data_IF_546983334263
#
_entry.id   IF_546983334263
#
_cell.length_a   1.000
_cell.length_b   1.000
_cell.length_c   1.000
_cell.angle_alpha   90.00
_cell.angle_beta   90.00
_cell.angle_gamma   90.00
#
_symmetry.space_group_name_H-M   'P 1'
#
loop_
_entity.id
_entity.type
_entity.pdbx_description
1 polymer ?
#
# COMPACT_ATOMS: atom_id res chain seq x y z
N UNK A 1 -91.07 9.74 -25.54
CA UNK A 1 -89.37 10.66 -24.58
C UNK A 1 -89.70 9.91 -23.53
N UNK A 2 -88.59 9.05 -23.14
CA UNK A 2 -87.56 8.62 -23.56
C UNK A 2 -87.02 9.51 -21.66
N UNK A 3 -86.66 8.98 -20.76
CA UNK A 3 -85.53 8.41 -20.01
C UNK A 3 -85.13 9.26 -18.99
N UNK A 4 -85.04 9.08 -17.68
CA UNK A 4 -83.76 7.61 -16.84
C UNK A 4 -82.46 8.44 -17.38
N UNK A 5 -82.33 8.80 -16.12
CA UNK A 5 -80.66 8.15 -15.41
C UNK A 5 -80.35 8.49 -13.91
N UNK A 6 -79.66 8.16 -12.97
CA UNK A 6 -79.53 8.13 -11.31
C UNK A 6 -78.07 8.46 -11.27
N UNK A 7 -78.33 8.68 -10.06
CA UNK A 7 -76.77 8.62 -8.77
C UNK A 7 -75.73 9.73 -9.74
N UNK A 8 -75.52 10.68 -8.05
CA UNK A 8 -74.37 9.93 -7.29
C UNK A 8 -74.10 11.47 -6.21
N UNK A 9 -73.76 11.04 -5.33
CA UNK A 9 -73.31 11.74 -3.67
C UNK A 9 -71.71 12.46 -3.82
N UNK A 10 -71.64 13.72 -3.40
CA UNK A 10 -70.31 14.23 -3.69
C UNK A 10 -70.01 14.80 -1.84
N UNK A 11 -69.47 13.78 -1.31
CA UNK A 11 -68.71 13.87 -0.05
C UNK A 11 -67.28 14.79 0.11
N UNK A 12 -67.55 15.27 0.65
CA UNK A 12 -66.11 16.44 0.67
C UNK A 12 -64.92 15.91 1.34
N UNK A 13 -63.91 15.92 0.22
CA UNK A 13 -62.83 15.02 0.65
C UNK A 13 -61.59 15.91 1.83
N UNK A 14 -61.65 15.93 2.69
CA UNK A 14 -60.52 15.84 4.10
C UNK A 14 -59.40 15.95 3.55
N UNK A 15 -58.49 17.35 3.97
CA UNK A 15 -57.01 17.40 3.45
C UNK A 15 -56.12 17.03 4.84
N UNK A 16 -55.73 15.63 4.25
CA UNK A 16 -55.07 15.05 5.30
C UNK A 16 -53.33 15.70 5.10
N UNK A 17 -53.02 16.23 6.46
CA UNK A 17 -51.50 16.34 6.34
C UNK A 17 -50.77 15.50 6.19
N UNK A 18 -49.06 15.06 5.76
CA UNK A 18 -48.98 14.13 5.82
C UNK A 18 -48.49 13.21 7.31
N UNK A 19 -48.69 11.93 6.80
CA UNK A 19 -49.05 10.72 7.82
C UNK A 19 -47.62 10.36 8.56
N UNK A 20 -48.42 10.65 9.89
CA UNK A 20 -47.50 10.13 11.10
C UNK A 20 -45.99 9.28 10.98
N UNK A 21 -46.21 8.17 10.27
CA UNK A 21 -45.40 7.42 9.76
C UNK A 21 -43.79 8.31 9.07
N UNK A 22 -44.25 9.22 8.38
CA UNK A 22 -43.05 10.00 7.92
C UNK A 22 -42.34 10.34 8.75
N UNK A 23 -42.82 10.73 9.67
CA UNK A 23 -41.60 11.39 10.47
C UNK A 23 -40.57 10.03 11.80
N UNK A 24 -41.64 9.19 11.64
CA UNK A 24 -40.70 7.81 12.42
C UNK A 24 -39.59 7.69 11.44
N UNK A 25 -39.43 7.53 10.57
CA UNK A 25 -38.59 7.25 9.58
C UNK A 25 -37.02 8.17 9.96
N UNK A 26 -37.72 9.27 10.15
CA UNK A 26 -36.42 10.75 10.32
C UNK A 26 -35.72 9.90 11.94
N UNK A 27 -36.31 9.09 12.64
CA UNK A 27 -36.01 9.15 14.32
C UNK A 27 -34.63 8.41 14.39
N UNK A 28 -34.15 7.61 13.66
CA UNK A 28 -33.17 6.51 13.66
C UNK A 28 -31.72 6.84 12.99
N UNK A 29 -31.34 8.44 12.43
CA UNK A 29 -30.21 8.72 12.37
C UNK A 29 -29.71 9.27 13.47
N UNK A 30 -28.45 8.69 13.77
CA UNK A 30 -27.62 9.19 15.32
C UNK A 30 -27.03 10.39 15.00
N UNK A 31 -27.24 11.49 16.08
CA UNK A 31 -27.36 12.53 16.12
C UNK A 31 -25.76 12.89 15.71
N UNK A 32 -25.55 13.78 14.64
CA UNK A 32 -24.24 13.80 14.16
C UNK A 32 -24.00 15.36 14.44
N UNK A 33 -23.15 15.06 16.10
CA UNK A 33 -22.86 15.46 17.19
C UNK A 33 -21.37 16.68 16.29
N UNK A 34 -21.01 16.34 15.06
CA UNK A 34 -19.96 17.08 14.45
C UNK A 34 -20.35 17.79 12.56
N UNK A 35 -20.31 18.83 12.58
CA UNK A 35 -20.88 19.65 11.20
C UNK A 35 -19.81 18.76 10.06
N UNK A 36 -20.10 18.73 9.20
CA UNK A 36 -19.41 18.13 7.69
C UNK A 36 -18.45 19.16 7.53
N UNK A 37 -18.22 20.27 7.49
CA UNK A 37 -17.26 21.02 7.43
C UNK A 37 -16.11 20.90 8.44
N UNK A 38 -16.80 20.55 9.86
CA UNK A 38 -15.29 20.23 11.09
C UNK A 38 -15.46 19.24 10.83
N UNK A 39 -15.63 17.81 10.64
CA UNK A 39 -14.87 16.52 10.38
C UNK A 39 -14.59 16.31 8.48
N UNK A 40 -14.30 16.76 7.30
CA UNK A 40 -13.55 17.15 6.31
C UNK A 40 -12.29 18.00 6.74
N UNK A 41 -12.16 18.70 8.23
CA UNK A 41 -11.25 19.62 8.39
C UNK A 41 -10.62 18.65 9.52
N UNK A 42 -11.07 17.93 10.50
CA UNK A 42 -10.12 17.11 11.57
C UNK A 42 -9.82 15.69 10.23
N UNK A 43 -10.40 15.16 9.39
CA UNK A 43 -10.06 14.53 8.22
C UNK A 43 -8.50 14.69 7.95
N UNK A 44 -8.37 15.81 7.06
CA UNK A 44 -7.37 16.63 6.59
C UNK A 44 -6.13 16.81 7.63
N UNK A 45 -6.59 17.11 8.88
CA UNK A 45 -5.29 17.51 9.88
C UNK A 45 -4.86 15.68 10.17
N UNK A 46 -6.42 15.21 10.68
CA UNK A 46 -5.44 13.24 10.93
C UNK A 46 -4.49 13.33 9.92
N UNK A 47 -4.75 12.71 8.67
CA UNK A 47 -3.83 13.11 7.12
C UNK A 47 -2.02 13.23 7.90
N UNK A 48 -2.37 14.67 7.80
CA UNK A 48 -1.72 15.96 7.95
C UNK A 48 -0.33 15.21 9.13
N UNK A 49 -1.38 14.88 10.13
CA UNK A 49 -0.72 14.32 11.73
C UNK A 49 0.13 12.85 11.35
N UNK A 50 -0.57 12.42 10.28
CA UNK A 50 -0.19 10.93 10.19
C UNK A 50 0.97 10.90 9.23
N UNK A 51 1.32 11.79 8.07
CA UNK A 51 2.33 12.20 7.45
C UNK A 51 3.33 12.92 7.91
N UNK A 52 3.03 13.70 8.98
CA UNK A 52 4.18 14.29 9.94
C UNK A 52 4.54 13.00 10.96
N UNK A 53 3.68 12.29 11.33
CA UNK A 53 4.64 11.02 11.94
C UNK A 53 5.66 10.10 10.95
N UNK A 54 5.10 9.76 10.37
CA UNK A 54 5.66 9.20 9.11
C UNK A 54 7.14 9.93 8.61
N UNK A 55 6.87 11.08 8.48
CA UNK A 55 8.16 12.00 8.71
C UNK A 55 8.86 11.70 9.55
N UNK A 56 8.86 11.74 10.40
CA UNK A 56 9.77 11.74 11.63
C UNK A 56 10.42 10.30 11.92
N UNK A 57 9.79 8.97 11.31
CA UNK A 57 10.44 7.88 11.29
C UNK A 57 11.38 7.97 10.30
N UNK A 58 10.75 8.52 9.12
CA UNK A 58 12.23 8.99 7.83
C UNK A 58 13.00 9.77 8.03
N UNK A 59 13.44 10.80 8.98
CA UNK A 59 14.64 11.21 9.59
C UNK A 59 15.17 10.63 10.74
N UNK A 60 14.70 9.96 11.47
CA UNK A 60 14.84 8.97 12.55
C UNK A 60 15.72 7.78 12.28
N UNK A 61 15.05 7.16 11.43
CA UNK A 61 15.21 5.76 11.09
C UNK A 61 16.44 5.73 10.02
N UNK A 62 18.10 5.68 10.90
CA UNK A 62 19.21 5.62 10.22
C UNK A 62 19.40 4.65 8.78
N UNK A 63 20.08 5.16 8.01
CA UNK A 63 20.02 4.93 6.34
C UNK A 63 19.98 3.47 6.27
N UNK A 64 19.35 2.83 5.39
CA UNK A 64 18.99 1.78 4.91
C UNK A 64 19.27 0.56 6.05
N UNK A 65 18.37 1.04 7.09
CA UNK A 65 18.07 -0.21 8.56
C UNK A 65 17.04 -0.29 8.24
N UNK A 66 15.71 -0.01 7.03
CA UNK A 66 14.41 -0.72 7.00
C UNK A 66 15.14 -1.87 5.80
N UNK A 67 14.14 -3.18 6.18
CA UNK A 67 14.66 -4.11 5.27
C UNK A 67 14.13 -4.07 3.80
N UNK A 68 15.53 -4.53 3.14
CA UNK A 68 15.54 -4.15 1.84
C UNK A 68 15.27 -2.95 1.14
N UNK A 69 15.29 -2.10 1.96
CA UNK A 69 15.74 -0.60 1.27
C UNK A 69 16.81 -0.23 -0.02
N UNK A 70 18.39 -0.71 0.58
CA UNK A 70 19.15 -1.12 -0.32
C UNK A 70 18.50 -1.13 -1.92
N UNK A 71 17.72 -2.49 -1.82
CA UNK A 71 17.39 -2.98 -2.94
C UNK A 71 16.54 -2.14 -3.41
N UNK A 72 15.14 -2.00 -3.01
CA UNK A 72 14.46 -0.43 -3.21
C UNK A 72 15.20 0.37 -4.07
N UNK A 73 16.05 0.92 -3.51
CA UNK A 73 17.21 1.78 -3.49
C UNK A 73 17.63 1.84 -4.98
N UNK A 74 18.30 0.84 -5.27
CA UNK A 74 19.05 0.47 -6.39
C UNK A 74 18.31 0.46 -7.69
N UNK A 75 17.01 -0.22 -7.42
CA UNK A 75 16.27 -0.18 -8.84
C UNK A 75 15.27 1.05 -9.02
N UNK A 76 15.20 2.26 -7.67
CA UNK A 76 14.58 3.34 -8.49
C UNK A 76 15.84 4.21 -9.12
N UNK A 77 17.38 3.50 -8.57
CA UNK A 77 18.30 4.13 -9.40
C UNK A 77 18.25 3.77 -10.78
N UNK A 78 18.03 2.20 -10.86
CA UNK A 78 18.09 1.83 -12.35
C UNK A 78 16.93 2.19 -13.16
N UNK A 79 15.81 2.69 -12.21
CA UNK A 79 14.27 3.17 -13.28
C UNK A 79 14.68 4.70 -13.63
N UNK A 80 15.59 5.44 -12.48
CA UNK A 80 15.73 6.73 -12.79
C UNK A 80 16.27 6.55 -14.49
N UNK A 81 17.60 5.89 -14.89
CA UNK A 81 18.56 5.85 -16.16
C UNK A 81 17.63 5.21 -17.12
N UNK A 82 17.38 3.96 -17.42
CA UNK A 82 17.07 2.85 -18.60
C UNK A 82 15.56 2.62 -18.23
N UNK A 83 15.07 2.61 -17.73
CA UNK A 83 13.47 2.43 -17.27
C UNK A 83 13.41 0.59 -17.92
N UNK A 84 14.67 -0.20 -17.77
CA UNK A 84 14.81 -1.51 -18.01
C UNK A 84 14.35 -1.76 -16.78
N UNK A 85 13.37 -3.55 -17.26
CA UNK A 85 13.32 -4.48 -15.78
C UNK A 85 13.35 -5.20 -16.23
N UNK A 86 14.92 -5.80 -15.94
CA UNK A 86 15.25 -7.26 -16.44
C UNK A 86 14.39 -8.60 -15.55
N UNK A 87 15.14 -9.64 -16.36
CA UNK A 87 14.35 -10.76 -15.58
C UNK A 87 14.22 -11.08 -14.05
N UNK A 88 13.80 -11.03 -13.43
CA UNK A 88 13.79 -11.87 -12.08
C UNK A 88 15.28 -12.37 -11.87
N UNK A 89 16.30 -12.25 -10.84
CA UNK A 89 17.15 -12.81 -10.31
C UNK A 89 18.53 -12.18 -11.52
N UNK A 90 18.31 -12.00 -12.17
CA UNK A 90 19.10 -11.56 -13.73
C UNK A 90 20.19 -10.16 -13.20
N UNK A 91 19.19 -9.44 -11.93
CA UNK A 91 19.69 -7.88 -11.60
C UNK A 91 19.86 -7.97 -10.68
N UNK A 92 21.84 -7.43 -10.42
CA UNK A 92 22.61 -6.98 -9.68
C UNK A 92 22.66 -5.56 -8.80
N UNK A 93 23.46 -5.36 -7.49
CA UNK A 93 23.52 -3.89 -7.28
C UNK A 93 24.34 -4.02 -7.21
N UNK A 94 24.24 -2.46 -7.66
CA UNK A 94 24.95 -1.71 -8.03
C UNK A 94 26.86 -1.14 -6.89
N UNK A 95 27.96 -1.45 -7.31
CA UNK A 95 28.80 -0.45 -6.55
C UNK A 95 28.22 0.06 -5.54
N UNK A 96 28.18 1.74 -6.59
CA UNK A 96 27.26 2.84 -5.33
C UNK A 96 27.01 2.70 -4.41
N UNK A 97 25.82 1.62 -4.31
CA UNK A 97 24.70 1.85 -3.58
C UNK A 97 25.06 0.34 -2.19
N UNK A 98 25.91 -0.03 -2.66
CA UNK A 98 26.94 -1.10 -1.33
C UNK A 98 27.58 -0.11 -0.82
N UNK A 99 28.64 0.61 -1.57
CA UNK A 99 29.12 1.84 -0.50
C UNK A 99 28.48 2.71 0.22
N UNK A 100 27.45 2.84 -0.37
CA UNK A 100 26.75 3.84 0.43
C UNK A 100 26.14 3.27 1.64
N UNK A 101 25.74 1.77 1.44
CA UNK A 101 25.05 1.35 3.22
C UNK A 101 26.67 1.35 3.93
N UNK A 102 27.43 1.07 3.20
CA UNK A 102 28.85 1.06 4.13
C UNK A 102 29.13 2.51 4.87
N UNK A 103 28.92 3.38 3.94
CA UNK A 103 28.99 4.90 4.54
C UNK A 103 27.90 5.41 5.65
N UNK A 104 26.59 4.19 5.44
CA UNK A 104 25.57 4.58 6.65
C UNK A 104 25.86 3.88 7.66
N UNK A 105 26.74 2.69 7.89
CA UNK A 105 27.32 2.16 8.88
C UNK A 105 26.60 0.70 8.81
N UNK A 106 25.89 0.17 8.15
CA UNK A 106 25.05 -0.94 7.52
C UNK A 106 25.31 -1.83 7.10
N UNK A 107 26.60 -1.78 6.03
CA UNK A 107 27.67 -2.98 6.16
C UNK A 107 28.98 -2.57 6.89
N UNK A 108 28.93 -3.36 6.60
CA UNK A 108 30.54 -4.13 7.30
C UNK A 108 31.54 -4.07 5.82
N UNK A 109 32.62 -3.79 6.31
CA UNK A 109 33.42 -2.97 5.07
C UNK A 109 34.19 -4.37 4.71
N UNK A 110 34.85 -4.10 3.10
CA UNK A 110 34.85 -5.52 2.09
C UNK A 110 33.92 -6.43 2.09
N UNK A 111 32.81 -6.58 2.44
CA UNK A 111 31.50 -7.79 2.50
C UNK A 111 30.95 -7.21 1.14
N UNK A 112 30.49 -8.34 0.37
CA UNK A 112 29.97 -8.56 -1.01
C UNK A 112 28.48 -8.47 -1.01
N UNK A 113 27.61 -8.89 0.26
CA UNK A 113 26.30 -8.89 0.28
C UNK A 113 25.80 -8.51 1.30
N UNK A 114 24.21 -8.29 1.01
CA UNK A 114 23.50 -7.43 2.48
C UNK A 114 22.97 -8.77 3.24
N UNK A 115 23.17 -9.99 3.22
CA UNK A 115 23.15 -11.04 4.18
C UNK A 115 23.49 -10.19 5.68
N UNK A 116 22.46 -11.37 6.31
CA UNK A 116 22.98 -10.97 7.83
C UNK A 116 23.99 -11.43 8.43
N UNK A 117 24.87 -11.96 8.24
CA UNK A 117 26.59 -11.78 8.49
C UNK A 117 27.26 -10.62 8.00
N UNK A 118 26.47 -9.93 7.18
CA UNK A 118 27.34 -8.67 5.94
C UNK A 118 26.70 -7.25 6.32
N UNK A 119 26.05 -7.23 7.59
CA UNK A 119 25.43 -6.17 7.88
C UNK A 119 25.59 -6.07 9.75
N UNK A 120 25.66 -5.19 10.02
CA UNK A 120 25.79 -4.60 11.23
C UNK A 120 24.36 -5.04 12.10
N UNK A 121 24.55 -5.27 13.12
CA UNK A 121 23.49 -5.39 14.06
C UNK A 121 23.11 -4.53 15.40
N UNK A 122 21.75 -4.35 15.85
CA UNK A 122 21.36 -3.48 16.84
C UNK A 122 21.69 -4.02 18.41
N UNK A 123 22.19 -5.12 18.26
CA UNK A 123 22.46 -5.78 19.41
C UNK A 123 23.83 -6.56 19.18
N UNK A 124 25.26 -5.95 19.63
CA UNK A 124 26.10 -6.94 19.68
C UNK A 124 26.40 -8.42 19.84
N UNK A 125 27.04 -9.36 18.59
CA UNK A 125 27.24 -10.64 18.77
C UNK A 125 28.08 -10.73 18.58
N UNK A 126 29.39 -12.08 19.24
CA UNK A 126 30.96 -12.86 18.63
C UNK A 126 30.84 -12.31 17.36
N UNK A 127 30.19 -12.96 15.91
CA UNK A 127 30.49 -13.21 15.05
C UNK A 127 30.00 -11.91 14.15
N UNK A 128 29.04 -10.96 14.41
CA UNK A 128 28.66 -9.55 13.54
C UNK A 128 28.53 -8.35 14.59
N UNK A 129 29.33 -7.32 14.19
CA UNK A 129 30.00 -5.86 14.77
C UNK A 129 28.40 -5.01 14.92
N UNK A 130 28.58 -4.61 16.11
CA UNK A 130 27.09 -3.21 16.22
C UNK A 130 27.15 -2.04 15.59
N UNK A 131 25.85 -1.55 15.63
CA UNK A 131 25.42 -0.99 14.87
C UNK A 131 26.01 0.19 15.37
N UNK A 132 25.98 0.71 16.75
CA UNK A 132 26.59 1.07 18.11
C UNK A 132 27.78 1.57 17.42
N UNK A 133 28.90 0.67 17.46
CA UNK A 133 30.43 1.42 16.84
C UNK A 133 30.75 1.25 15.15
N UNK A 134 29.59 1.44 14.38
CA UNK A 134 29.75 1.69 12.88
C UNK A 134 30.37 3.05 12.43
N UNK A 135 31.36 3.76 12.14
CA UNK A 135 31.76 4.96 11.23
C UNK A 135 31.00 5.26 10.70
N UNK A 136 29.95 6.27 10.54
CA UNK A 136 29.20 6.75 9.85
C UNK A 136 29.76 7.86 9.23
N UNK A 137 29.79 7.93 7.69
CA UNK A 137 30.58 8.65 6.53
C UNK A 137 29.61 10.29 7.10
N UNK A 138 30.61 11.77 7.54
CA UNK A 138 29.68 12.86 7.61
C UNK A 138 29.08 13.15 6.48
N UNK A 139 28.15 13.79 6.20
CA UNK A 139 27.42 14.43 5.50
C UNK A 139 27.94 15.11 3.95
N UNK A 140 29.17 15.60 4.40
CA UNK A 140 30.06 16.32 3.37
C UNK A 140 30.81 15.38 2.45
N UNK A 141 31.23 14.31 3.20
CA UNK A 141 31.78 13.04 2.48
C UNK A 141 31.51 11.83 2.00
N UNK A 142 30.08 12.29 1.75
CA UNK A 142 29.26 11.19 1.57
C UNK A 142 29.46 10.94 -0.07
N UNK A 143 29.56 9.95 -0.74
CA UNK A 143 29.54 9.57 -2.56
C UNK A 143 27.79 10.04 -2.73
N UNK A 144 27.83 10.44 -4.16
CA UNK A 144 27.14 10.77 -5.27
C UNK A 144 27.02 9.46 -5.97
N UNK A 145 25.68 8.78 -5.44
CA UNK A 145 25.34 7.56 -6.25
C UNK A 145 24.85 7.44 -7.50
N UNK A 146 25.05 7.35 -8.58
CA UNK A 146 24.51 6.62 -10.12
C UNK A 146 24.03 5.39 -9.84
N UNK A 147 23.72 5.57 -11.22
CA UNK A 147 23.43 3.84 -11.57
C UNK A 147 24.18 3.87 -12.60
N UNK A 148 25.00 2.98 -12.91
CA UNK A 148 25.74 2.78 -14.30
C UNK A 148 26.06 1.56 -15.05
N UNK A 149 25.60 0.69 -14.59
CA UNK A 149 24.95 -0.58 -15.04
C UNK A 149 26.30 -1.52 -14.61
N UNK A 150 27.39 -1.15 -14.06
CA UNK A 150 28.45 -1.66 -13.55
C UNK A 150 28.11 -2.64 -12.71
N UNK A 151 26.62 -3.11 -11.90
CA UNK A 151 26.15 -3.77 -11.20
C UNK A 151 26.88 -5.19 -10.49
N UNK A 152 26.64 -5.66 -9.09
CA UNK A 152 27.40 -7.13 -8.66
C UNK A 152 26.32 -8.02 -8.86
N UNK A 153 27.32 -8.99 -10.03
CA UNK A 153 26.12 -10.18 -10.19
C UNK A 153 25.73 -10.92 -9.09
N UNK A 154 27.03 -11.07 -7.97
CA UNK A 154 26.88 -11.69 -7.26
C UNK A 154 25.82 -11.61 -5.89
N UNK A 155 25.36 -10.27 -5.86
CA UNK A 155 24.46 -9.31 -4.90
C UNK A 155 22.97 -9.24 -5.54
N UNK A 156 22.26 -9.99 -5.79
CA UNK A 156 21.10 -9.56 -6.42
C UNK A 156 19.90 -8.99 -6.03
N UNK A 157 19.47 -8.00 -6.82
CA UNK A 157 18.56 -7.34 -6.73
C UNK A 157 16.99 -7.85 -7.01
N UNK A 158 16.65 -8.59 -5.86
CA UNK A 158 15.51 -9.45 -6.04
C UNK A 158 14.22 -8.31 -6.71
N UNK A 159 13.59 -6.59 -6.62
CA UNK A 159 13.10 -6.44 -6.70
C UNK A 159 13.00 -6.59 -7.75
N UNK A 160 13.26 -6.64 -9.21
CA UNK A 160 12.67 -7.20 -10.54
C UNK A 160 11.54 -8.34 -10.48
N UNK A 161 11.35 -8.71 -9.40
CA UNK A 161 10.61 -9.98 -8.90
C UNK A 161 9.38 -9.24 -8.90
N UNK A 162 9.09 -8.03 -8.52
CA UNK A 162 8.09 -6.98 -8.33
C UNK A 162 7.31 -6.37 -9.55
N UNK A 163 6.43 -5.83 -9.86
CA UNK A 163 5.86 -4.61 -11.10
C UNK A 163 6.34 -3.73 -10.70
N UNK A 164 7.32 -2.90 -12.11
CA UNK A 164 8.16 -1.84 -12.14
C UNK A 164 7.82 -0.52 -11.33
N UNK A 165 6.17 -0.17 -11.33
CA UNK A 165 5.39 1.04 -11.34
C UNK A 165 5.99 1.72 -10.08
N UNK A 166 5.86 1.58 -8.87
CA UNK A 166 6.72 2.55 -7.81
C UNK A 166 8.16 3.21 -8.51
N UNK A 167 9.12 2.14 -8.53
CA UNK A 167 10.63 2.36 -9.54
C UNK A 167 10.38 3.24 -10.57
N UNK A 168 10.03 3.14 -11.36
CA UNK A 168 10.16 4.12 -12.62
C UNK A 168 9.36 5.04 -11.98
N UNK A 169 8.24 5.48 -11.26
CA UNK A 169 8.01 6.75 -10.91
C UNK A 169 8.55 7.42 -9.75
N UNK A 170 9.34 6.85 -8.69
CA UNK A 170 10.21 7.14 -8.26
C UNK A 170 12.10 7.69 -8.84
N UNK A 171 12.06 6.79 -10.02
CA UNK A 171 13.17 6.78 -10.46
C UNK A 171 13.02 8.50 -11.25
N UNK A 172 11.98 8.69 -12.01
CA UNK A 172 11.21 9.37 -12.97
C UNK A 172 11.48 10.81 -12.29
N UNK A 173 10.87 11.03 -11.15
CA UNK A 173 10.64 12.19 -9.94
C UNK A 173 11.93 12.39 -9.33
N UNK A 174 12.89 11.51 -8.98
CA UNK A 174 14.04 11.87 -8.63
C UNK A 174 15.04 12.42 -9.70
N UNK A 175 14.53 11.52 -10.71
CA UNK A 175 15.48 12.71 -12.22
C UNK A 175 15.16 13.90 -12.86
N UNK A 176 13.65 14.11 -12.27
CA UNK A 176 13.04 15.34 -12.91
C UNK A 176 13.57 16.69 -11.98
N UNK A 177 13.77 16.25 -10.28
CA UNK A 177 14.11 17.34 -9.39
C UNK A 177 15.67 17.41 -9.29
N UNK A 178 16.48 17.22 -10.13
CA UNK A 178 18.08 17.12 -10.30
C UNK A 178 18.43 16.29 -9.19
N UNK A 179 17.86 15.44 -8.59
CA UNK A 179 18.24 14.59 -7.33
C UNK A 179 18.88 13.36 -7.75
N UNK A 180 19.25 12.97 -9.32
CA UNK A 180 20.31 12.56 -9.50
C UNK A 180 21.66 12.45 -9.11
N UNK A 181 21.61 14.15 -9.45
CA UNK A 181 23.50 14.93 -8.58
C UNK A 181 23.31 14.70 -7.42
N UNK A 182 22.32 14.29 -6.55
CA UNK A 182 22.67 14.23 -4.92
C UNK A 182 23.60 13.69 -4.54
N UNK A 183 23.82 13.80 -3.17
CA UNK A 183 24.71 12.76 -2.43
C UNK A 183 23.35 11.90 -2.13
N UNK A 184 23.65 10.31 -1.46
CA UNK A 184 23.01 9.34 -1.21
C UNK A 184 21.88 9.40 0.02
N UNK A 185 22.32 10.34 0.66
CA UNK A 185 21.43 10.92 2.08
C UNK A 185 20.02 11.29 1.88
N UNK A 186 20.77 12.32 0.86
CA UNK A 186 19.04 13.58 0.25
C UNK A 186 18.57 12.67 -0.41
N UNK A 187 18.90 11.90 -1.56
CA UNK A 187 18.56 11.13 -2.70
C UNK A 187 17.15 10.18 -1.53
N UNK A 188 17.80 9.29 -0.57
CA UNK A 188 17.20 8.62 0.13
C UNK A 188 16.27 9.38 0.76
N UNK A 189 16.51 10.32 1.29
CA UNK A 189 15.87 11.05 2.32
C UNK A 189 14.25 11.73 1.50
N UNK A 190 14.39 12.47 0.37
CA UNK A 190 13.53 12.23 -1.11
C UNK A 190 12.37 11.56 -1.29
N UNK A 191 13.54 10.02 -2.03
CA UNK A 191 12.65 8.84 -2.14
C UNK A 191 11.37 8.69 -0.72
N UNK A 192 12.31 8.59 0.47
CA UNK A 192 11.34 8.19 1.55
C UNK A 192 10.43 9.65 2.11
N UNK A 193 10.49 10.51 1.64
CA UNK A 193 9.15 11.67 1.65
C UNK A 193 8.15 11.23 0.28
N UNK A 194 8.62 10.60 -0.97
CA UNK A 194 7.84 10.76 -1.68
C UNK A 194 7.27 9.00 -1.29
N UNK A 195 7.46 8.27 -0.68
CA UNK A 195 7.04 7.11 0.07
C UNK A 195 5.80 7.43 0.89
N UNK A 196 6.12 8.68 1.63
CA UNK A 196 4.83 9.06 2.42
C UNK A 196 3.82 9.63 1.63
N UNK A 197 4.10 10.67 0.56
CA UNK A 197 3.09 11.18 -0.27
C UNK A 197 2.59 10.21 -0.63
N UNK A 198 2.93 8.87 -1.05
CA UNK A 198 2.23 7.66 -1.92
C UNK A 198 1.09 7.18 -0.99
N UNK A 199 1.04 7.22 0.35
CA UNK A 199 0.65 6.69 1.54
C UNK A 199 -0.40 7.53 1.97
N UNK A 200 -0.46 8.74 1.61
CA UNK A 200 -1.23 10.12 1.69
C UNK A 200 -2.83 9.09 1.73
N UNK A 201 -3.51 8.37 0.62
CA UNK A 201 -4.73 8.35 0.82
C UNK A 201 -4.96 6.94 1.87
N UNK A 202 -3.98 6.90 3.13
CA UNK A 202 -4.47 5.64 3.86
C UNK A 202 -5.38 6.22 4.92
N UNK A 203 -5.55 7.35 5.35
CA UNK A 203 -6.14 7.93 6.76
C UNK A 203 -7.55 8.26 5.20
N UNK A 204 -8.01 9.39 5.06
CA UNK A 204 -9.33 9.43 4.19
C UNK A 204 -9.86 8.42 3.69
N UNK A 205 -9.23 7.75 3.23
CA UNK A 205 -9.74 6.17 2.49
C UNK A 205 -10.69 5.59 3.73
N UNK A 206 -9.93 5.21 4.94
CA UNK A 206 -10.12 4.31 6.05
C UNK A 206 -11.38 5.24 7.07
N UNK A 207 -11.22 6.41 7.18
CA UNK A 207 -12.36 7.56 7.53
C UNK A 207 -13.62 7.41 6.58
N UNK A 208 -13.52 7.41 4.98
CA UNK A 208 -14.71 7.35 3.87
C UNK A 208 -14.79 5.90 3.92
N UNK A 209 -14.01 4.58 3.93
CA UNK A 209 -14.77 3.67 4.16
C UNK A 209 -15.30 3.21 5.31
N UNK A 210 -15.07 3.79 6.98
CA UNK A 210 -16.02 3.70 7.90
C UNK A 210 -17.18 4.25 8.03
N UNK A 211 -17.49 5.68 6.73
CA UNK A 211 -18.78 6.35 6.80
C UNK A 211 -19.54 5.68 5.65
N UNK A 212 -18.71 4.94 4.92
CA UNK A 212 -19.72 3.69 3.64
C UNK A 212 -20.24 3.04 4.16
N UNK A 213 -19.42 2.44 5.84
CA UNK A 213 -19.60 1.20 6.30
C UNK A 213 -21.62 1.31 7.44
N UNK A 214 -21.64 3.03 7.66
CA UNK A 214 -22.62 3.55 8.68
C UNK A 214 -22.23 4.05 9.75
N UNK A 215 -20.91 3.79 9.94
CA UNK A 215 -20.87 4.54 11.33
C UNK A 215 -20.48 6.09 11.08
N UNK A 216 -21.12 6.71 12.73
CA UNK A 216 -21.32 8.07 12.85
C UNK A 216 -20.20 9.33 12.77
N UNK A 217 -19.87 10.03 12.19
CA UNK A 217 -18.89 10.89 12.08
C UNK A 217 -17.38 10.79 12.89
N UNK A 218 -17.65 10.63 14.44
CA UNK A 218 -16.94 10.41 15.01
C UNK A 218 -15.86 9.68 15.33
N UNK A 219 -17.03 8.29 15.26
CA UNK A 219 -16.30 6.88 14.98
C UNK A 219 -15.45 6.99 13.79
N UNK A 220 -15.89 7.62 12.21
CA UNK A 220 -15.36 7.40 11.25
C UNK A 220 -13.93 8.38 11.37
N UNK A 221 -13.74 9.17 12.17
CA UNK A 221 -12.77 9.84 12.52
C UNK A 221 -11.78 9.06 13.34
N UNK A 222 -12.41 8.80 14.84
CA UNK A 222 -11.99 7.41 15.36
C UNK A 222 -11.14 6.16 14.71
N UNK A 223 -11.72 5.61 13.67
CA UNK A 223 -11.55 4.90 13.23
C UNK A 223 -9.86 4.93 12.10
N UNK A 224 -9.63 6.66 11.35
CA UNK A 224 -8.36 7.03 11.17
C UNK A 224 -7.52 7.33 11.94
N UNK A 225 -7.99 6.87 13.24
CA UNK A 225 -6.88 7.57 14.35
C UNK A 225 -5.79 6.13 15.09
N UNK A 226 -6.78 4.88 14.01
CA UNK A 226 -6.30 3.48 14.37
C UNK A 226 -4.13 3.37 13.78
N UNK A 227 -4.66 4.21 12.66
CA UNK A 227 -2.96 4.00 11.88
C UNK A 227 -1.76 4.42 12.71
N UNK A 228 -2.26 5.31 13.55
CA UNK A 228 -1.02 6.04 15.07
C UNK A 228 -1.16 4.30 15.97
N UNK A 229 -1.40 3.26 16.18
CA UNK A 229 -1.64 2.23 17.09
C UNK A 229 -0.84 1.21 16.44
N UNK A 230 0.00 1.27 15.25
CA UNK A 230 0.49 0.73 14.77
C UNK A 230 2.10 0.90 13.92
N UNK A 231 2.59 1.12 15.12
CA UNK A 231 4.37 1.15 14.61
C UNK A 231 4.98 0.95 13.62
N UNK A 232 4.52 -0.35 13.07
CA UNK A 232 5.52 -1.13 12.13
C UNK A 232 4.84 -0.31 10.61
N UNK A 233 3.32 0.36 10.88
CA UNK A 233 2.65 0.80 9.52
C UNK A 233 3.86 1.64 9.22
N UNK A 234 3.66 2.74 10.28
CA UNK A 234 4.49 4.06 9.97
C UNK A 234 5.80 3.97 9.65
N UNK A 235 6.56 2.91 10.27
CA UNK A 235 8.22 2.48 10.02
C UNK A 235 8.52 2.01 8.42
N UNK A 236 7.41 1.54 8.40
CA UNK A 236 7.73 0.30 6.72
C UNK A 236 7.47 1.65 5.72
N UNK A 237 6.27 2.82 6.02
CA UNK A 237 5.72 3.53 5.17
C UNK A 237 7.08 4.33 4.74
N UNK A 238 7.66 4.85 5.78
CA UNK A 238 8.11 5.89 5.70
C UNK A 238 10.07 5.55 5.33
N UNK A 239 10.24 4.46 4.55
CA UNK A 239 11.14 3.67 3.61
C UNK A 239 11.20 4.01 2.57
N UNK A 240 12.16 3.60 1.54
CA UNK A 240 12.43 3.57 0.41
C UNK A 240 11.54 2.16 -0.05
N UNK A 241 10.66 1.78 -0.58
CA UNK A 241 10.11 0.64 -0.48
C UNK A 241 8.74 0.84 -1.51
N UNK A 242 8.56 -0.46 -2.77
CA UNK A 242 6.92 -0.56 -3.10
C UNK A 242 5.68 -0.63 -2.22
N UNK A 243 5.96 -1.01 -0.60
CA UNK A 243 4.93 -0.97 0.15
C UNK A 243 4.19 0.00 0.08
N UNK A 244 4.56 1.14 0.42
CA UNK A 244 4.09 2.64 0.10
C UNK A 244 3.35 2.66 -0.91
N UNK A 245 3.35 2.58 -2.23
CA UNK A 245 2.15 2.58 -2.93
C UNK A 245 1.34 0.98 -2.50
N UNK A 246 1.87 0.28 -2.21
CA UNK A 246 0.88 -0.83 -2.12
C UNK A 246 -0.20 -0.23 -0.96
N UNK A 247 0.05 0.29 0.15
CA UNK A 247 -0.47 0.41 0.40
C UNK A 247 -1.64 1.72 0.41
N UNK A 248 -1.10 2.73 -0.07
CA UNK A 248 -1.65 4.02 -0.61
C UNK A 248 -3.06 3.07 -1.85
N UNK A 249 -2.37 2.11 -2.65
CA UNK A 249 -3.43 1.69 -3.57
C UNK A 249 -4.86 1.05 -2.81
N UNK A 250 -3.78 0.31 -2.03
CA UNK A 250 -4.76 -0.84 -1.26
C UNK A 250 -6.30 -0.10 -0.30
N UNK A 251 -5.51 0.97 0.05
CA UNK A 251 -6.60 1.94 0.99
C UNK A 251 -7.68 2.44 -0.34
N UNK A 252 -7.04 3.22 -1.28
CA UNK A 252 -7.98 3.25 -2.70
C UNK A 252 -8.90 2.36 -2.93
N UNK A 253 -8.52 0.94 -3.04
CA UNK A 253 -8.89 -0.12 -3.55
C UNK A 253 -10.21 -0.55 -2.35
N UNK A 254 -9.80 -0.35 -1.09
CA UNK A 254 -10.94 -0.74 -0.51
C UNK A 254 -11.81 0.12 0.07
N UNK A 255 -11.52 1.68 -0.38
CA UNK A 255 -12.45 2.90 -0.09
C UNK A 255 -13.20 2.32 -1.84
N UNK A 256 -12.92 2.15 -2.70
CA UNK A 256 -13.65 2.04 -3.80
C UNK A 256 -15.00 0.36 -3.67
N UNK A 257 -13.88 -0.41 -2.62
CA UNK A 257 -14.90 -1.43 -3.01
C UNK A 257 -15.92 -1.18 -1.43
N UNK A 258 -15.79 -0.20 -0.60
CA UNK A 258 -16.98 0.05 0.24
C UNK A 258 -18.15 0.96 -0.22
N UNK A 259 -17.55 1.91 -1.16
CA UNK A 259 -18.50 2.90 -2.29
C UNK A 259 -19.37 1.94 -2.96
N UNK A 260 -18.86 0.84 -3.87
CA UNK A 260 -19.24 -0.54 -4.65
C UNK A 260 -20.17 -1.31 -3.90
N UNK A 261 -20.01 -1.75 -2.59
CA UNK A 261 -20.89 -3.10 -1.45
C UNK A 261 -21.94 -1.97 -1.23
N UNK A 262 -22.19 -0.60 -0.48
CA UNK A 262 -22.74 0.04 0.78
C UNK A 262 -23.07 1.34 -0.15
N UNK A 263 -23.03 1.32 -1.56
CA UNK A 263 -23.76 2.23 -2.01
C UNK A 263 -24.32 1.83 -3.24
N UNK A 264 -24.37 2.96 -4.49
CA UNK A 264 -25.49 2.62 -5.72
C UNK A 264 -24.87 1.02 -6.78
N UNK A 265 -23.61 0.75 -6.42
CA UNK A 265 -23.17 -0.65 -7.57
C UNK A 265 -23.03 0.36 -9.02
N UNK A 266 -22.57 1.89 -8.99
CA UNK A 266 -22.62 2.48 -10.50
C UNK A 266 -21.56 2.31 -11.36
N UNK A 267 -21.39 2.17 -12.52
CA UNK A 267 -20.17 2.07 -13.40
C UNK A 267 -19.23 3.09 -12.92
N UNK A 268 -19.65 4.11 -12.05
CA UNK A 268 -17.81 4.77 -11.50
C UNK A 268 -17.38 4.03 -10.44
N UNK A 269 -18.47 3.12 -9.76
CA UNK A 269 -17.99 2.21 -9.20
C UNK A 269 -16.66 1.49 -9.47
N UNK A 270 -17.21 0.79 -10.74
CA UNK A 270 -16.46 -0.55 -11.65
C UNK A 270 -15.09 0.33 -11.91
N UNK A 271 -15.14 1.44 -12.40
CA UNK A 271 -13.97 2.06 -12.94
C UNK A 271 -13.23 2.44 -11.77
N UNK A 272 -13.85 2.53 -10.46
CA UNK A 272 -13.17 3.12 -9.12
C UNK A 272 -12.43 2.10 -8.60
N UNK A 273 -12.96 0.56 -8.56
CA UNK A 273 -12.49 -0.61 -8.07
C UNK A 273 -11.56 -0.63 -8.84
N UNK A 274 -11.85 -0.81 -10.09
CA UNK A 274 -11.11 -1.56 -11.39
C UNK A 274 -9.68 -0.90 -11.66
N UNK A 275 -9.56 0.45 -11.42
CA UNK A 275 -8.45 1.17 -11.81
C UNK A 275 -7.59 1.25 -10.09
N UNK A 276 -8.08 1.06 -9.16
CA UNK A 276 -7.07 1.24 -7.96
C UNK A 276 -7.04 -0.67 -7.26
N UNK A 277 -7.76 -1.53 -8.04
CA UNK A 277 -7.27 -2.72 -8.02
C UNK A 277 -6.27 -3.10 -9.32
N UNK A 278 -6.06 -2.24 -10.68
CA UNK A 278 -5.00 -2.36 -11.30
C UNK A 278 -3.97 -1.82 -10.98
N UNK A 279 -3.89 -0.42 -10.47
CA UNK A 279 -2.50 0.05 -9.58
C UNK A 279 -2.16 -0.40 -9.01
N UNK A 280 -2.86 -1.26 -8.17
CA UNK A 280 -2.65 -2.41 -7.05
C UNK A 280 -1.70 -3.35 -7.61
N UNK A 281 -2.20 -4.13 -8.24
CA UNK A 281 -1.46 -5.12 -9.51
C UNK A 281 -0.25 -4.94 -10.02
N UNK A 282 -0.07 -3.72 -10.69
CA UNK A 282 0.95 -3.01 -11.43
C UNK A 282 1.84 -2.39 -10.25
N UNK A 283 1.92 -2.81 -9.15
CA UNK A 283 3.08 -2.18 -7.55
C UNK A 283 3.38 -3.56 -6.88
N UNK A 284 2.48 -4.64 -6.50
CA UNK A 284 2.44 -5.53 -5.63
C UNK A 284 1.72 -7.28 -5.68
N UNK A 285 2.13 -8.30 -5.70
CA UNK A 285 1.42 -9.97 -6.03
C UNK A 285 0.28 -9.73 -4.96
N UNK A 286 0.21 -8.81 -3.93
CA UNK A 286 -0.76 -8.82 -2.55
C UNK A 286 -2.08 -8.32 -3.50
N UNK A 287 -2.24 -7.96 -4.55
CA UNK A 287 -3.42 -7.54 -4.77
C UNK A 287 -3.81 -8.79 -6.19
N UNK A 288 -3.52 -9.85 -6.30
CA UNK A 288 -3.74 -10.93 -7.16
C UNK A 288 -5.24 -11.35 -6.34
N UNK A 289 -5.23 -11.79 -5.10
CA UNK A 289 -6.05 -11.79 -3.88
C UNK A 289 -7.48 -10.93 -4.01
N UNK A 290 -6.32 -9.41 -4.21
CA UNK A 290 -7.43 -8.60 -3.85
C UNK A 290 -8.77 -8.15 -4.74
N UNK A 291 -8.57 -8.97 -5.85
CA UNK A 291 -9.41 -9.43 -7.25
C UNK A 291 -10.64 -10.05 -6.85
N UNK A 292 -10.74 -10.94 -5.51
CA UNK A 292 -11.96 -11.86 -5.13
C UNK A 292 -12.60 -10.46 -4.16
N UNK A 293 -11.92 -9.78 -3.32
CA UNK A 293 -12.31 -8.32 -2.61
C UNK A 293 -13.08 -7.47 -3.35
N UNK A 294 -12.66 -7.24 -5.01
CA UNK A 294 -13.20 -6.32 -5.52
C UNK A 294 -14.76 -7.12 -5.69
N UNK A 295 -14.73 -8.28 -6.32
CA UNK A 295 -15.68 -9.11 -6.77
C UNK A 295 -16.90 -9.35 -5.81
N UNK A 296 -16.02 -9.53 -4.58
CA UNK A 296 -17.25 -9.64 -3.55
C UNK A 296 -18.25 -8.36 -3.22
N UNK A 297 -17.65 -7.18 -3.30
CA UNK A 297 -18.21 -6.07 -3.26
C UNK A 297 -18.99 -5.83 -4.09
N UNK A 298 -19.30 -5.70 -5.60
CA UNK A 298 -20.19 -5.82 -6.32
C UNK A 298 -21.47 -7.51 -5.92
N UNK A 299 -21.25 -8.55 -5.95
CA UNK A 299 -21.86 -9.00 -5.16
C UNK A 299 -22.53 -9.40 -4.26
N UNK A 300 -21.72 -8.60 -2.63
CA UNK A 300 -22.64 -8.42 -1.43
C UNK A 300 -23.83 -6.94 -1.80
N UNK A 301 -23.37 -6.44 -2.64
CA UNK A 301 -25.06 -5.20 -3.12
C UNK A 301 -25.71 -5.84 -4.03
N UNK A 302 -27.13 -5.79 -2.98
CA UNK A 302 -28.23 -6.32 -3.98
C UNK A 302 -29.06 -5.11 -4.39
N UNK A 303 -28.76 -4.20 -4.37
CA UNK A 303 -29.52 -2.74 -5.25
C UNK A 303 -29.10 -2.76 -6.59
N UNK A 304 -27.68 -3.61 -6.60
CA UNK A 304 -27.54 -3.65 -8.02
C UNK A 304 -29.14 -4.44 -8.81
N UNK A 305 -29.19 -5.18 -8.68
CA UNK A 305 -30.15 -5.79 -8.92
C UNK A 305 -30.24 -7.20 -8.77
N UNK A 306 -30.69 -8.21 -10.00
CA UNK A 306 -30.24 -9.51 -10.16
C UNK A 306 -28.92 -10.35 -10.27
N UNK A 307 -28.55 -11.16 -10.07
CA UNK A 307 -27.25 -11.78 -9.49
C UNK A 307 -26.58 -11.62 -10.84
N UNK A 308 -27.26 -11.92 -12.37
CA UNK A 308 -26.46 -11.40 -13.80
C UNK A 308 -25.85 -9.99 -13.94
N UNK A 309 -26.82 -8.77 -13.39
CA UNK A 309 -25.98 -7.43 -13.01
C UNK A 309 -24.75 -7.19 -11.88
N UNK A 310 -25.10 -8.46 -11.06
CA UNK A 310 -23.90 -8.02 -10.09
C UNK A 310 -22.35 -9.04 -10.78
N UNK A 311 -22.55 -9.72 -11.38
CA UNK A 311 -21.43 -10.70 -11.51
C UNK A 311 -20.87 -9.76 -13.00
N UNK A 312 -21.31 -8.61 -13.97
CA UNK A 312 -21.48 -8.35 -14.89
C UNK A 312 -20.69 -7.14 -14.54
N UNK A 313 -20.63 -6.54 -13.37
CA UNK A 313 -20.20 -5.32 -12.54
C UNK A 313 -19.33 -6.11 -12.06
N UNK A 314 -18.84 -7.55 -11.45
CA UNK A 314 -17.63 -7.57 -10.71
C UNK A 314 -16.58 -8.41 -11.68
N UNK A 315 -16.87 -8.81 -13.09
CA UNK A 315 -16.18 -9.10 -13.93
C UNK A 315 -15.64 -7.87 -14.99
N UNK A 316 -16.31 -6.91 -15.14
CA UNK A 316 -15.74 -5.39 -15.74
C UNK A 316 -14.93 -4.86 -14.50
N UNK A 317 -15.10 -4.67 -13.17
CA UNK A 317 -13.93 -4.22 -12.29
C UNK A 317 -12.83 -5.04 -12.56
N UNK A 318 -13.02 -6.51 -12.31
CA UNK A 318 -11.87 -7.30 -12.42
C UNK A 318 -11.08 -7.15 -13.56
N UNK A 319 -11.43 -7.35 -15.22
CA UNK A 319 -11.11 -6.74 -16.04
C UNK A 319 -10.79 -5.65 -16.50
N UNK A 320 -10.97 -4.70 -15.60
CA UNK A 320 -10.72 -3.50 -15.88
C UNK A 320 -9.14 -3.47 -15.22
N UNK A 321 -9.42 -4.03 -13.86
CA UNK A 321 -8.24 -4.20 -13.33
C UNK A 321 -6.88 -4.85 -13.95
N UNK A 322 -7.53 -5.86 -14.80
CA UNK A 322 -6.03 -6.56 -15.68
C UNK A 322 -5.36 -5.90 -16.06
N UNK A 323 -6.89 -5.21 -17.30
CA UNK A 323 -6.37 -4.09 -18.11
C UNK A 323 -5.06 -2.88 -17.55
N UNK A 324 -5.54 -2.65 -16.69
CA UNK A 324 -4.59 -1.28 -15.81
C UNK A 324 -3.16 -1.93 -15.62
N UNK A 325 -3.13 -3.18 -14.80
CA UNK A 325 -2.18 -3.36 -14.43
C UNK A 325 -1.87 -5.03 -13.91
N UNK A 326 -2.72 -6.08 -14.38
CA UNK A 326 -2.61 -7.51 -14.55
C UNK A 326 -2.28 -7.64 -15.80
N UNK A 327 -1.51 -7.02 -16.34
CA UNK A 327 -1.04 -7.21 -17.67
C UNK A 327 0.22 -7.58 -17.67
N UNK A 328 1.31 -6.92 -16.18
CA UNK A 328 2.70 -7.71 -16.06
C UNK A 328 2.73 -9.22 -15.73
N UNK A 329 1.32 -9.33 -14.69
CA UNK A 329 1.30 -10.69 -14.42
C UNK A 329 1.04 -12.15 -15.35
N UNK A 330 0.40 -11.52 -16.24
CA UNK A 330 0.05 -12.30 -17.77
C UNK A 330 1.47 -12.29 -18.54
N UNK A 331 2.49 -11.54 -18.64
CA UNK A 331 3.51 -11.17 -19.43
C UNK A 331 4.34 -12.41 -18.28
N UNK A 332 4.37 -12.24 -17.19
CA UNK A 332 5.04 -13.06 -16.85
C UNK A 332 5.00 -14.87 -16.82
N UNK A 333 3.27 -14.92 -16.60
CA UNK A 333 2.96 -16.29 -17.27
C UNK A 333 3.49 -16.72 -18.41
N UNK A 334 3.32 -15.62 -19.35
CA UNK A 334 3.80 -15.77 -20.54
C UNK A 334 5.14 -15.96 -21.00
N UNK A 335 5.83 -15.81 -20.59
CA UNK A 335 7.48 -15.07 -20.36
C UNK A 335 7.69 -16.52 -19.92
N UNK A 336 7.67 -16.89 -18.46
CA UNK A 336 8.45 -17.70 -17.55
C UNK A 336 7.85 -18.87 -16.80
N UNK A 337 6.49 -18.78 -17.56
CA UNK A 337 5.60 -20.16 -16.95
C UNK A 337 5.33 -19.88 -15.57
N UNK A 338 5.72 -18.58 -14.59
CA UNK A 338 5.43 -18.55 -13.58
C UNK A 338 4.66 -17.20 -13.18
N UNK A 339 4.01 -16.69 -11.83
CA UNK A 339 2.95 -15.72 -11.44
C UNK A 339 3.91 -14.55 -10.71
N UNK A 340 4.78 -15.12 -10.22
CA UNK A 340 5.96 -14.21 -9.41
C UNK A 340 7.41 -15.05 -9.83
N UNK A 341 8.09 -14.87 -11.30
CA UNK A 341 9.25 -15.36 -10.65
C UNK A 341 10.28 -14.89 -9.74
N UNK A 342 11.20 -16.08 -9.28
CA UNK A 342 11.40 -15.83 -7.94
C UNK A 342 13.04 -14.82 -8.26
N UNK A 343 13.10 -13.62 -7.37
CA UNK A 343 14.20 -12.52 -8.01
C UNK A 343 15.29 -13.00 -6.99
N UNK A 344 15.89 -14.08 -5.87
CA UNK A 344 16.81 -14.34 -5.10
C UNK A 344 17.56 -15.63 -5.74
N UNK A 345 16.59 -16.25 -6.55
CA UNK A 345 16.99 -18.25 -7.45
C UNK A 345 17.40 -18.63 -5.89
N UNK A 346 16.41 -18.66 -5.41
CA UNK A 346 16.75 -19.53 -3.49
C UNK A 346 16.29 -20.91 -4.01
N UNK A 347 17.04 -21.83 -3.65
CA UNK A 347 16.80 -23.04 -3.99
C UNK A 347 15.70 -23.15 -3.37
N UNK A 348 14.82 -24.22 -3.68
CA UNK A 348 13.85 -24.72 -3.01
C UNK A 348 14.20 -25.43 -1.67
N UNK A 349 13.58 -24.73 -0.55
CA UNK A 349 14.02 -25.13 0.34
C UNK A 349 13.14 -26.42 0.36
N UNK A 350 13.23 -27.45 1.29
CA UNK A 350 12.56 -28.84 1.18
C UNK A 350 11.35 -28.25 2.48
N UNK A 351 10.89 -27.62 2.12
CA UNK A 351 9.68 -26.56 3.38
C UNK A 351 8.57 -27.48 3.15
N UNK A 352 8.59 -28.40 4.51
CA UNK A 352 7.13 -29.72 3.95
C UNK A 352 6.03 -28.64 4.66
N UNK A 353 5.11 -28.58 3.56
CA UNK A 353 3.68 -27.72 3.41
C UNK A 353 2.74 -27.77 4.38
N UNK A 354 2.45 -28.46 5.49
CA UNK A 354 2.01 -28.52 6.17
C UNK A 354 1.31 -27.32 7.27
N UNK A 355 0.33 -27.20 6.86
CA UNK A 355 -0.71 -26.32 7.88
C UNK A 355 -0.36 -26.33 9.27
N UNK A 356 0.40 -27.11 9.70
CA UNK A 356 0.39 -27.45 11.40
C UNK A 356 1.63 -26.90 11.15
N UNK A 357 2.68 -27.19 10.41
CA UNK A 357 3.97 -26.00 10.61
C UNK A 357 3.53 -25.21 10.23
N UNK A 358 2.92 -23.99 9.49
CA UNK A 358 2.74 -22.46 9.23
C UNK A 358 1.83 -22.08 9.96
N UNK A 359 1.25 -22.32 10.82
CA UNK A 359 0.54 -21.65 11.62
C UNK A 359 1.03 -22.07 13.02
N UNK A 360 1.87 -22.84 13.57
CA UNK A 360 2.76 -23.19 14.76
C UNK A 360 4.32 -21.83 14.44
N UNK A 361 4.64 -21.55 12.95
CA UNK A 361 5.95 -20.95 12.75
C UNK A 361 5.45 -19.54 12.43
N UNK A 362 4.57 -19.70 11.00
CA UNK A 362 4.24 -18.30 10.48
C UNK A 362 3.24 -17.54 11.14
N UNK A 363 2.26 -17.78 11.88
CA UNK A 363 1.04 -17.28 12.66
C UNK A 363 1.59 -16.29 13.75
N UNK A 364 2.59 -16.67 14.70
CA UNK A 364 3.56 -16.03 15.56
C UNK A 364 4.04 -14.89 15.09
N UNK A 365 5.05 -15.32 13.94
CA UNK A 365 5.66 -14.62 12.90
C UNK A 365 5.12 -13.45 12.54
N UNK A 366 4.41 -13.51 11.71
CA UNK A 366 3.10 -12.87 11.25
C UNK A 366 2.88 -11.59 12.48
N UNK A 367 2.74 -12.38 13.43
CA UNK A 367 1.80 -10.61 14.40
C UNK A 367 2.88 -10.24 14.75
N UNK A 368 3.71 -10.98 15.23
CA UNK A 368 5.37 -9.89 15.76
C UNK A 368 5.49 -9.00 14.48
N UNK A 369 5.83 -9.60 13.55
CA UNK A 369 6.28 -8.94 12.24
C UNK A 369 5.74 -7.48 12.05
N UNK A 370 4.18 -7.40 12.62
CA UNK A 370 3.49 -6.50 11.97
C UNK A 370 3.21 -5.51 13.22
N UNK A 371 3.21 -6.21 13.86
CA UNK A 371 3.13 -4.84 15.47
C UNK A 371 4.43 -4.06 15.72
N UNK A 372 5.39 -4.17 15.65
CA UNK A 372 6.51 -3.82 16.04
C UNK A 372 8.11 -4.19 15.91
N UNK A 373 8.70 -5.23 14.80
CA UNK A 373 9.84 -5.89 14.89
C UNK A 373 10.60 -4.78 13.76
N UNK A 374 11.00 -3.39 14.20
CA UNK A 374 12.00 -3.01 13.78
C UNK A 374 13.27 -3.19 12.77
N UNK A 375 14.33 -2.44 12.03
CA UNK A 375 15.35 -2.30 11.63
C UNK A 375 14.69 -4.15 10.84
N UNK A 376 16.19 -4.55 10.82
CA UNK A 376 16.62 -5.76 10.08
C UNK A 376 15.90 -6.97 10.90
N UNK A 377 14.36 -6.60 11.12
CA UNK A 377 13.48 -7.54 12.16
C UNK A 377 14.69 -7.78 13.23
N UNK A 378 15.47 -7.27 13.57
CA UNK A 378 16.05 -7.11 14.56
C UNK A 378 15.91 -6.55 16.43
N UNK A 379 15.04 -5.79 16.09
CA UNK A 379 14.35 -4.94 17.41
C UNK A 379 12.96 -5.07 17.68
N UNK A 380 12.69 -6.10 18.57
CA UNK A 380 10.84 -5.79 18.81
C UNK A 380 10.43 -5.17 20.13
N UNK A 381 9.28 -4.59 19.56
CA UNK A 381 8.93 -3.58 20.91
C UNK A 381 8.79 -4.69 22.04
N UNK A 382 8.69 -4.39 22.97
CA UNK A 382 8.14 -4.76 24.28
C UNK A 382 6.40 -4.15 23.94
N UNK A 383 5.71 -5.71 23.75
CA UNK A 383 4.44 -6.02 23.27
C UNK A 383 3.77 -6.51 24.46
#
# INVERSE_FOLDING_TARGET
MAEGDAQFSSGGASTSGPEPWARSVQAGRPVERISRRAFIRCAILLTLAFMTWQAVWAIVTPPFRTPDEPTHYNSVLRGAVTFDWPAAGTAGMEEGVMQAATEAGVLVDGVVGTSRRDRTVLQETEAVPSFYDAVITPHNNRLHVRYTGNSRAETRDQMTQHPPLYYWLAGRLLRTVGGSDWAWDRQLLFLRLLSIVLTAPLVPCLVYTARRIGLARHWSLTAGTLVFFVPQLAFVTAAVSNDSLSIGAGALTIAACAAAAFGTGSWRSVMATGCALGLGLWTKGLFLPMGLVVGLAFLSNRSIGPLSRRLIRATAAGGLGVLVGGFWWVRNVLLFGQLQPDGMMRDAADVNPHLGYFLRTGGPTLVHSSWGKLGWLEWQLPL
#
